data_IF_723653460551
#
_entry.id   IF_723653460551
#
_cell.length_a   1.000
_cell.length_b   1.000
_cell.length_c   1.000
_cell.angle_alpha   90.00
_cell.angle_beta   90.00
_cell.angle_gamma   90.00
#
_symmetry.space_group_name_H-M   'P 1'
#
loop_
_entity.id
_entity.type
_entity.pdbx_description
1 polymer ?
#
# COMPACT_ATOMS: atom_id res chain seq x y z
N UNK A 1 -11.49 -9.19 79.99
CA UNK A 1 -10.51 -9.52 79.00
C UNK A 1 -11.45 -9.57 77.14
N UNK A 2 -11.55 -8.80 76.68
CA UNK A 2 -12.13 -9.26 75.73
C UNK A 2 -11.32 -9.45 74.33
N UNK A 3 -11.66 -10.26 73.51
CA UNK A 3 -10.88 -11.24 72.44
C UNK A 3 -10.86 -10.02 71.90
N UNK A 4 -9.57 -10.08 70.99
CA UNK A 4 -9.15 -9.29 69.83
C UNK A 4 -9.17 -10.52 68.38
N UNK A 5 -10.39 -10.08 67.41
CA UNK A 5 -9.94 -10.64 66.41
C UNK A 5 -9.24 -10.11 65.03
N UNK A 6 -8.28 -10.91 64.60
CA UNK A 6 -7.55 -10.37 63.61
C UNK A 6 -7.97 -9.91 62.30
N UNK A 7 -7.28 -8.64 62.05
CA UNK A 7 -7.36 -7.77 60.79
C UNK A 7 -7.38 -8.83 59.28
N UNK A 8 -8.33 -8.78 58.67
CA UNK A 8 -8.17 -9.32 57.08
C UNK A 8 -6.90 -8.56 56.17
N UNK A 9 -6.12 -9.83 55.77
CA UNK A 9 -5.08 -9.54 54.96
C UNK A 9 -5.77 -8.88 53.53
N UNK A 10 -4.82 -8.07 52.74
CA UNK A 10 -5.08 -7.20 51.69
C UNK A 10 -5.11 -8.50 50.49
N UNK A 11 -6.39 -8.17 49.95
CA UNK A 11 -6.18 -9.37 48.40
C UNK A 11 -5.40 -8.58 47.44
N UNK A 12 -4.65 -9.95 46.68
CA UNK A 12 -3.62 -9.83 45.93
C UNK A 12 -4.49 -9.15 44.81
N UNK A 13 -3.71 -8.46 44.37
CA UNK A 13 -4.13 -7.60 42.99
C UNK A 13 -3.72 -8.60 42.04
N UNK A 14 -4.93 -9.12 41.08
CA UNK A 14 -4.77 -10.04 39.42
C UNK A 14 -4.01 -9.00 38.61
N UNK A 15 -2.89 -9.67 38.06
CA UNK A 15 -2.26 -8.99 36.73
C UNK A 15 -3.23 -8.90 35.76
N UNK A 16 -3.04 -7.47 35.06
CA UNK A 16 -3.62 -7.15 34.02
C UNK A 16 -3.35 -7.96 32.59
N UNK A 17 -4.25 -8.80 32.09
CA UNK A 17 -4.27 -9.24 30.58
C UNK A 17 -3.86 -8.43 29.90
N UNK A 18 -2.37 -8.01 29.51
CA UNK A 18 -1.93 -7.22 28.39
C UNK A 18 -2.76 -7.93 26.80
N UNK A 19 -3.59 -6.93 26.47
CA UNK A 19 -4.73 -7.37 25.39
C UNK A 19 -3.08 -7.85 24.49
N UNK A 20 -3.46 -8.46 23.09
CA UNK A 20 -2.64 -8.60 22.33
C UNK A 20 -2.71 -7.88 20.92
N UNK A 21 -1.35 -7.68 20.74
CA UNK A 21 -1.10 -6.04 19.78
C UNK A 21 -2.17 -6.27 19.14
N UNK A 22 -2.84 -4.99 18.68
CA UNK A 22 -3.67 -5.00 17.47
C UNK A 22 -2.96 -5.08 16.08
N UNK A 23 -3.44 -5.63 14.58
CA UNK A 23 -2.42 -5.62 14.04
C UNK A 23 -2.57 -4.45 13.08
N UNK A 24 -1.30 -4.21 12.54
CA UNK A 24 -1.28 -3.21 11.66
C UNK A 24 -2.03 -2.74 10.83
N UNK A 25 -3.04 -1.75 10.44
CA UNK A 25 -4.01 -1.62 9.55
C UNK A 25 -3.17 -1.76 7.81
N UNK A 26 -1.91 -0.88 7.58
CA UNK A 26 -1.38 -0.96 6.07
C UNK A 26 -0.05 -1.56 6.23
N UNK A 27 -0.29 -2.05 4.93
CA UNK A 27 1.27 -3.07 4.48
C UNK A 27 2.50 -1.80 4.39
N UNK A 28 3.57 -2.47 4.10
CA UNK A 28 4.85 -1.14 3.94
C UNK A 28 4.31 -0.36 2.77
N UNK A 29 3.59 -1.17 1.46
CA UNK A 29 3.45 -0.83 0.04
C UNK A 29 2.36 -0.60 0.57
N UNK A 30 1.75 -0.11 1.76
CA UNK A 30 0.51 0.77 1.38
C UNK A 30 0.43 2.02 2.31
N UNK A 31 1.30 2.18 3.22
CA UNK A 31 2.40 3.44 3.75
C UNK A 31 2.62 4.28 2.85
N UNK A 32 3.71 3.17 2.43
CA UNK A 32 3.98 4.26 0.86
C UNK A 32 2.98 5.54 0.26
N UNK A 33 1.90 4.02 -0.25
CA UNK A 33 0.87 5.03 -1.01
C UNK A 33 0.02 5.88 -0.29
N UNK A 34 -0.09 5.71 1.14
CA UNK A 34 -0.34 6.89 1.80
C UNK A 34 0.04 8.15 2.13
N UNK A 35 1.52 7.99 2.02
CA UNK A 35 2.73 8.53 2.26
C UNK A 35 2.48 10.15 1.11
N UNK A 36 2.25 8.96 -0.13
CA UNK A 36 2.62 10.16 -1.38
C UNK A 36 1.54 10.54 -1.79
N UNK A 37 0.04 10.27 -0.76
CA UNK A 37 -1.05 11.11 -1.75
C UNK A 37 -1.42 12.13 -0.55
N UNK A 38 -0.46 11.59 0.80
CA UNK A 38 -0.66 13.55 1.70
C UNK A 38 0.66 13.94 1.19
N UNK A 39 1.98 14.01 0.76
CA UNK A 39 3.01 14.52 -0.19
C UNK A 39 2.29 15.10 -0.93
N UNK A 40 1.44 14.91 -1.62
CA UNK A 40 0.66 15.05 -3.04
C UNK A 40 -0.35 16.39 -2.27
N UNK A 41 -1.03 15.92 -1.36
CA UNK A 41 -2.11 17.06 -0.47
C UNK A 41 -1.75 18.00 -0.05
N UNK A 42 -0.16 17.69 1.17
CA UNK A 42 0.37 18.74 1.31
C UNK A 42 1.09 19.95 0.76
N UNK A 43 1.47 19.06 -0.73
CA UNK A 43 1.60 20.63 -1.53
C UNK A 43 0.53 21.36 -2.77
N UNK A 44 -0.30 21.24 -2.37
CA UNK A 44 -1.98 21.72 -3.03
C UNK A 44 -2.02 22.96 -2.07
N UNK A 45 -1.90 24.37 -3.16
CA UNK A 45 -2.24 25.67 -2.88
C UNK A 45 -3.19 26.09 -1.82
N UNK A 46 -3.36 25.49 -0.89
CA UNK A 46 -5.00 25.38 -0.09
C UNK A 46 -4.94 25.45 0.87
N UNK A 47 -3.75 26.95 1.26
CA UNK A 47 -3.04 27.49 2.06
C UNK A 47 -3.83 28.59 3.04
N UNK A 48 -4.06 28.25 4.12
CA UNK A 48 -4.93 28.92 5.15
C UNK A 48 -6.29 28.67 5.46
N UNK A 49 -7.23 27.07 4.64
CA UNK A 49 -8.00 26.28 5.16
C UNK A 49 -7.79 25.03 5.25
N UNK A 50 -7.94 24.58 6.77
CA UNK A 50 -7.25 23.31 7.59
C UNK A 50 -8.60 22.26 6.79
N UNK A 51 -10.01 22.93 6.71
CA UNK A 51 -10.99 22.60 6.37
C UNK A 51 -10.56 21.86 4.69
N UNK A 52 -10.26 22.69 3.20
CA UNK A 52 -10.23 22.12 2.47
C UNK A 52 -8.59 21.26 2.22
N UNK A 53 -8.28 21.61 2.83
CA UNK A 53 -7.12 20.24 2.65
C UNK A 53 -7.00 19.10 3.39
N UNK A 54 -8.18 18.90 4.70
CA UNK A 54 -8.71 17.72 5.01
C UNK A 54 -9.72 17.05 4.22
N UNK A 55 -10.42 17.97 3.47
CA UNK A 55 -11.47 17.70 2.18
C UNK A 55 -10.67 16.66 0.83
N UNK A 56 -9.61 17.69 1.01
CA UNK A 56 -8.57 17.07 -0.10
C UNK A 56 -8.29 16.08 0.03
N UNK A 57 -7.35 15.66 1.23
CA UNK A 57 -6.79 14.49 1.44
C UNK A 57 -8.01 13.58 1.41
N UNK A 58 -9.08 13.32 1.56
CA UNK A 58 -9.79 12.47 1.49
C UNK A 58 -10.48 12.08 -0.09
N UNK A 59 -10.65 12.98 -0.59
CA UNK A 59 -11.08 13.26 -1.64
C UNK A 59 -9.41 12.25 -2.50
N UNK A 60 -8.44 12.75 -2.73
CA UNK A 60 -7.47 12.50 -3.25
C UNK A 60 -7.04 10.91 -3.01
N UNK A 61 -7.24 10.37 -2.04
CA UNK A 61 -7.39 9.60 -1.44
C UNK A 61 -8.35 8.22 -2.60
N UNK A 62 -9.74 8.71 -2.23
CA UNK A 62 -10.84 8.11 -2.89
C UNK A 62 -10.48 7.85 -4.73
N UNK A 63 -9.50 9.02 -5.28
CA UNK A 63 -9.70 9.61 -6.64
C UNK A 63 -7.82 8.77 -7.10
N UNK A 64 -7.27 8.32 -6.10
CA UNK A 64 -5.92 8.01 -6.50
C UNK A 64 -6.00 6.73 -7.67
N UNK A 65 -6.62 6.05 -8.28
CA UNK A 65 -6.74 4.94 -9.18
C UNK A 65 -6.59 5.87 -10.41
N UNK A 66 -8.13 6.59 -10.52
CA UNK A 66 -8.86 7.08 -11.44
C UNK A 66 -9.03 8.43 -11.97
N UNK A 67 -8.47 9.47 -11.07
CA UNK A 67 -8.61 10.54 -10.89
C UNK A 67 -10.15 10.93 -10.47
N UNK A 68 -11.01 9.78 -9.96
CA UNK A 68 -12.08 10.44 -9.02
C UNK A 68 -12.63 9.26 -8.40
N UNK A 69 -13.23 10.17 -7.39
CA UNK A 69 -13.48 10.06 -6.05
C UNK A 69 -14.74 10.34 -5.39
N UNK A 70 -15.65 9.03 -5.47
CA UNK A 70 -17.33 9.51 -4.77
C UNK A 70 -17.07 10.16 -3.41
N UNK A 71 -17.99 10.92 -3.13
CA UNK A 71 -18.38 11.61 -1.60
C UNK A 71 -19.86 11.17 -1.81
N UNK A 72 -20.21 11.62 -0.25
CA UNK A 72 -21.65 11.18 0.04
C UNK A 72 -21.87 12.17 1.06
N UNK A 73 -23.00 13.56 0.85
CA UNK A 73 -23.20 14.20 2.22
C UNK A 73 -23.01 13.47 3.92
N UNK A 74 -23.09 12.35 3.93
CA UNK A 74 -22.71 11.47 4.73
C UNK A 74 -21.59 11.61 5.30
N UNK A 75 -20.29 11.22 4.05
CA UNK A 75 -18.72 11.74 4.68
C UNK A 75 -18.72 12.79 4.75
N UNK A 76 -19.00 14.01 4.12
CA UNK A 76 -18.89 15.44 4.39
C UNK A 76 -19.17 15.82 5.82
N UNK A 77 -20.20 15.51 6.71
CA UNK A 77 -20.69 15.56 7.93
C UNK A 77 -19.79 14.51 8.84
N UNK A 78 -18.85 13.80 8.43
CA UNK A 78 -18.31 12.81 9.33
C UNK A 78 -16.93 13.68 9.51
N UNK A 79 -16.74 14.24 8.62
CA UNK A 79 -15.45 15.70 8.14
C UNK A 79 -15.46 16.16 9.82
N UNK A 80 -16.62 16.59 9.80
CA UNK A 80 -16.79 18.13 10.72
C UNK A 80 -15.68 19.50 10.64
N UNK A 81 -15.95 19.43 9.35
CA UNK A 81 -15.54 20.96 8.82
C UNK A 81 -15.94 21.62 9.45
N UNK A 82 -15.82 22.93 10.04
CA UNK A 82 -15.94 24.08 10.44
C UNK A 82 -16.98 25.20 9.23
N UNK A 83 -15.74 24.82 8.30
CA UNK A 83 -16.64 25.42 6.97
C UNK A 83 -16.39 24.74 5.54
N UNK A 84 -17.55 23.90 5.37
CA UNK A 84 -17.65 23.17 4.59
C UNK A 84 -17.67 23.32 3.29
N UNK A 85 -18.68 24.86 3.26
CA UNK A 85 -19.04 25.53 1.80
C UNK A 85 -17.41 26.13 1.21
N UNK A 86 -16.72 26.66 2.25
CA UNK A 86 -15.75 27.47 2.02
C UNK A 86 -14.37 26.11 1.29
N UNK A 87 -14.68 25.04 2.25
CA UNK A 87 -13.69 24.18 1.59
C UNK A 87 -14.26 23.61 -0.06
N UNK A 88 -15.70 23.51 0.44
CA UNK A 88 -15.35 23.20 -1.29
C UNK A 88 -15.06 24.09 -2.45
N UNK A 89 -15.60 25.47 -2.58
CA UNK A 89 -15.52 26.41 -3.27
C UNK A 89 -13.68 26.34 -3.34
N UNK A 90 -12.63 26.25 -2.53
CA UNK A 90 -10.96 26.37 -2.51
C UNK A 90 -11.03 25.10 -3.60
N UNK A 91 -11.29 24.10 -3.38
CA UNK A 91 -11.39 23.16 -4.14
C UNK A 91 -11.70 23.21 -5.35
N UNK A 92 -13.43 23.72 -5.61
CA UNK A 92 -13.62 24.36 -6.77
C UNK A 92 -12.76 24.95 -7.42
N UNK A 93 -11.51 26.02 -6.60
CA UNK A 93 -10.35 26.60 -7.10
C UNK A 93 -9.30 25.94 -8.25
N UNK A 94 -8.76 24.51 -7.76
CA UNK A 94 -8.10 23.55 -8.16
C UNK A 94 -8.85 22.82 -9.17
N UNK A 95 -10.39 22.90 -9.54
CA UNK A 95 -10.95 22.31 -11.00
C UNK A 95 -11.56 20.92 -10.08
N UNK A 96 -11.45 21.00 -8.70
CA UNK A 96 -12.18 19.69 -8.08
C UNK A 96 -13.62 19.91 -8.05
N UNK A 97 -14.34 19.71 -8.84
CA UNK A 97 -15.56 20.58 -8.68
C UNK A 97 -16.94 18.82 -8.25
N UNK A 98 -17.87 18.90 -7.55
CA UNK A 98 -18.53 17.83 -7.40
C UNK A 98 -19.39 17.81 -8.34
N UNK A 99 -19.64 16.70 -8.98
CA UNK A 99 -20.62 16.48 -10.15
C UNK A 99 -22.09 16.36 -9.54
N UNK A 100 -22.52 17.34 -8.68
CA UNK A 100 -23.61 17.43 -7.59
C UNK A 100 -23.19 17.91 -6.71
N UNK A 101 -24.84 17.93 -5.78
CA UNK A 101 -24.84 18.64 -4.43
C UNK A 101 -24.36 17.74 -3.39
N UNK A 102 -23.32 18.14 -2.51
CA UNK A 102 -22.96 17.53 -1.69
C UNK A 102 -23.54 17.60 -0.38
N UNK A 103 -24.01 19.66 -0.36
CA UNK A 103 -24.36 20.22 0.76
C UNK A 103 -26.05 19.73 1.10
N UNK A 104 -26.85 20.00 0.34
CA UNK A 104 -28.37 19.93 0.15
C UNK A 104 -28.58 19.10 -0.27
N UNK A 105 -27.97 18.34 -1.18
CA UNK A 105 -28.43 16.74 -1.87
C UNK A 105 -29.04 15.65 -0.77
N UNK A 106 -29.14 14.75 -1.61
CA UNK A 106 -29.51 14.10 -0.83
C UNK A 106 -28.16 13.13 0.27
N UNK A 107 -27.95 12.97 1.20
CA UNK A 107 -27.26 12.47 1.93
C UNK A 107 -26.38 11.15 1.79
N UNK A 108 -27.44 10.14 1.08
CA UNK A 108 -27.05 8.88 1.07
C UNK A 108 -26.36 8.85 -0.59
N UNK A 109 -26.70 9.49 -1.19
CA UNK A 109 -26.74 9.91 -2.62
C UNK A 109 -24.88 10.27 -2.93
N UNK A 110 -24.26 9.24 -3.51
CA UNK A 110 -22.74 9.21 -3.84
C UNK A 110 -22.51 10.43 -4.73
N UNK A 111 -22.01 11.84 -4.69
CA UNK A 111 -21.43 12.69 -5.32
C UNK A 111 -19.98 12.50 -5.90
N UNK A 112 -19.56 12.02 -7.35
CA UNK A 112 -18.42 11.84 -8.18
C UNK A 112 -17.67 13.56 -8.50
N UNK A 113 -16.20 13.46 -7.61
CA UNK A 113 -15.79 14.72 -7.72
C UNK A 113 -14.45 13.98 -8.62
N UNK A 114 -14.25 14.88 -9.48
CA UNK A 114 -12.59 14.87 -10.45
C UNK A 114 -11.60 15.52 -9.95
N UNK A 115 -10.39 14.54 -9.83
CA UNK A 115 -9.05 15.23 -9.61
C UNK A 115 -8.41 16.15 -10.26
N UNK A 116 -7.99 16.60 -11.44
CA UNK A 116 -7.29 16.56 -12.52
C UNK A 116 -6.22 16.13 -12.46
N UNK A 117 -5.56 16.33 -11.38
CA UNK A 117 -3.98 15.78 -11.39
C UNK A 117 -3.53 14.40 -11.40
N UNK A 118 -4.91 13.86 -10.72
CA UNK A 118 -4.86 12.24 -10.96
C UNK A 118 -5.37 11.70 -12.16
N UNK A 119 -6.44 12.18 -12.97
CA UNK A 119 -6.77 12.16 -13.97
C UNK A 119 -6.42 12.61 -15.51
N UNK A 120 -5.36 11.10 -15.69
CA UNK A 120 -4.57 11.23 -16.49
C UNK A 120 -3.30 10.32 -17.21
N UNK A 121 -3.32 10.03 -18.33
CA UNK A 121 -2.74 8.94 -18.93
C UNK A 121 -0.91 8.84 -17.74
N UNK A 122 -0.60 7.44 -17.47
CA UNK A 122 0.64 7.54 -16.68
C UNK A 122 2.09 8.03 -17.07
N UNK A 123 1.56 9.64 -16.22
CA UNK A 123 2.91 10.50 -16.84
C UNK A 123 4.58 9.95 -15.61
N UNK A 124 5.61 9.45 -16.14
CA UNK A 124 6.17 9.06 -15.60
C UNK A 124 7.12 9.52 -13.90
N UNK A 125 6.67 10.75 -14.38
CA UNK A 125 6.95 11.95 -12.59
C UNK A 125 5.86 11.85 -11.65
N UNK A 126 4.93 11.56 -12.03
CA UNK A 126 3.84 12.10 -11.49
C UNK A 126 2.62 11.33 -11.18
N UNK A 127 2.28 10.13 -11.70
CA UNK A 127 1.72 8.61 -11.83
C UNK A 127 1.61 7.87 -10.52
N UNK A 128 1.00 8.44 -9.11
CA UNK A 128 0.93 7.25 -7.96
C UNK A 128 -0.18 6.17 -9.02
N UNK A 129 0.48 4.98 -9.67
CA UNK A 129 -0.31 3.82 -9.53
C UNK A 129 -0.84 2.89 -8.45
N UNK A 130 -2.06 3.55 -8.48
CA UNK A 130 -2.48 2.81 -7.65
C UNK A 130 -3.65 2.05 -7.96
N UNK A 131 -3.49 0.65 -7.47
CA UNK A 131 -4.57 -0.72 -7.75
C UNK A 131 -5.31 -0.19 -6.68
N UNK A 132 -6.57 -1.07 -7.25
CA UNK A 132 -8.34 -0.85 -6.98
C UNK A 132 -8.14 -1.12 -4.95
N UNK A 133 -7.15 -2.31 -4.71
CA UNK A 133 -6.79 -3.14 -3.55
C UNK A 133 -6.43 -1.95 -2.08
N UNK A 134 -5.01 -1.29 -3.27
CA UNK A 134 -4.22 -0.43 -2.03
C UNK A 134 -5.39 0.93 -1.94
N UNK A 135 -5.64 1.24 -3.02
CA UNK A 135 -6.70 2.27 -2.69
C UNK A 135 -7.95 2.30 -1.71
N UNK A 136 -8.77 1.33 -1.88
CA UNK A 136 -9.21 0.73 -0.60
C UNK A 136 -8.83 0.84 0.37
N UNK A 137 -7.72 -0.31 0.33
CA UNK A 137 -7.00 -0.43 2.26
C UNK A 137 -6.72 1.11 2.24
N UNK A 138 -6.20 2.31 1.83
CA UNK A 138 -5.55 3.37 2.36
C UNK A 138 -6.92 3.77 2.94
N UNK A 139 -7.89 3.98 1.91
CA UNK A 139 -9.48 4.82 1.95
C UNK A 139 -9.92 4.06 3.56
N UNK A 140 -9.99 3.09 3.63
CA UNK A 140 -10.43 2.60 4.63
C UNK A 140 -9.73 2.56 6.24
N UNK A 141 -8.29 2.73 5.92
CA UNK A 141 -7.49 3.30 7.21
C UNK A 141 -7.54 4.88 7.05
N UNK A 142 -7.86 5.72 5.91
CA UNK A 142 -8.32 6.98 6.47
C UNK A 142 -9.63 7.04 7.70
N UNK A 143 -10.61 6.61 6.90
CA UNK A 143 -11.65 6.49 7.73
C UNK A 143 -11.62 5.89 9.13
N UNK A 144 -10.37 5.11 9.40
CA UNK A 144 -10.26 4.44 10.68
C UNK A 144 -9.39 5.11 11.32
N UNK A 145 -8.55 6.32 10.80
CA UNK A 145 -8.06 7.53 11.90
C UNK A 145 -8.57 8.16 11.88
N UNK A 146 -9.64 8.67 10.90
CA UNK A 146 -10.13 10.25 11.35
C UNK A 146 -11.49 9.52 12.59
N UNK A 147 -11.77 8.36 12.75
CA UNK A 147 -12.50 8.01 13.86
C UNK A 147 -11.94 7.49 15.03
N UNK A 148 -10.98 7.28 14.94
CA UNK A 148 -9.84 7.36 16.13
C UNK A 148 -10.63 7.66 17.43
N UNK A 149 -10.47 7.24 18.76
CA UNK A 149 -11.18 8.09 19.78
C UNK A 149 -10.55 9.29 20.03
N UNK A 150 -8.74 9.52 20.42
CA UNK A 150 -8.45 10.75 20.17
C UNK A 150 -8.92 11.93 19.31
N UNK A 151 -8.87 11.66 17.68
CA UNK A 151 -9.32 12.03 17.10
C UNK A 151 -10.67 12.53 16.29
N UNK A 152 -11.56 11.77 16.51
CA UNK A 152 -12.87 11.68 16.45
C UNK A 152 -13.43 12.91 16.32
N UNK A 153 -12.95 14.05 17.80
CA UNK A 153 -13.34 15.26 17.90
C UNK A 153 -12.59 16.18 18.04
N UNK A 154 -11.50 16.31 17.45
CA UNK A 154 -10.41 17.25 17.47
C UNK A 154 -10.85 18.06 16.15
N UNK A 155 -10.06 19.17 16.03
CA UNK A 155 -9.93 19.95 15.31
C UNK A 155 -9.76 19.68 13.75
N UNK A 156 -9.85 20.20 12.29
CA UNK A 156 -9.84 20.20 11.27
C UNK A 156 -7.60 20.06 11.07
N UNK A 157 -7.00 20.71 11.64
CA UNK A 157 -6.01 20.73 11.49
C UNK A 157 -5.29 19.43 12.26
N UNK A 158 -5.63 19.40 13.68
CA UNK A 158 -5.82 18.06 14.04
C UNK A 158 -5.93 16.70 13.39
N UNK A 159 -7.20 16.67 13.20
CA UNK A 159 -7.21 15.83 11.82
C UNK A 159 -6.66 15.28 10.60
N UNK A 160 -5.99 16.34 10.31
CA UNK A 160 -5.28 16.15 9.38
C UNK A 160 -3.62 15.93 9.69
N UNK A 161 -3.15 16.79 10.59
CA UNK A 161 -1.77 16.03 11.33
C UNK A 161 -2.21 15.03 11.50
N UNK A 162 -2.58 14.39 12.04
CA UNK A 162 -3.51 12.81 12.54
C UNK A 162 -2.65 11.56 11.34
N UNK A 163 -3.26 12.11 10.45
CA UNK A 163 -3.26 10.98 9.34
C UNK A 163 -1.81 11.36 8.10
N UNK A 164 -1.15 12.33 9.01
CA UNK A 164 0.27 12.40 8.07
C UNK A 164 1.10 12.02 8.73
N UNK A 165 1.13 12.45 10.66
CA UNK A 165 1.71 11.60 11.27
C UNK A 165 1.50 10.10 11.50
N UNK A 166 0.54 9.66 11.50
CA UNK A 166 0.12 8.73 11.40
C UNK A 166 0.78 7.45 10.47
N UNK A 167 0.98 8.22 9.04
CA UNK A 167 1.31 7.27 7.78
C UNK A 167 3.03 7.91 7.75
N UNK A 168 3.67 8.57 8.28
CA UNK A 168 4.91 8.92 8.61
C UNK A 168 5.85 8.19 10.02
N UNK A 169 4.76 7.64 10.86
CA UNK A 169 5.27 7.26 12.04
C UNK A 169 5.72 5.39 11.77
N UNK A 170 6.75 5.37 12.89
CA UNK A 170 7.45 4.25 13.09
C UNK A 170 6.54 3.82 13.71
N UNK A 171 6.36 2.24 14.08
CA UNK A 171 5.69 1.53 15.25
C UNK A 171 6.82 1.12 16.42
N UNK A 172 7.95 1.40 16.37
CA UNK A 172 9.00 0.60 17.31
C UNK A 172 9.71 2.09 17.73
N UNK A 173 9.87 3.00 16.87
CA UNK A 173 10.78 3.95 17.44
C UNK A 173 9.66 5.43 17.32
N UNK A 174 10.50 7.02 18.00
CA UNK A 174 9.96 7.79 17.51
C UNK A 174 10.45 8.32 16.34
N UNK A 175 9.64 9.06 15.21
CA UNK A 175 9.46 9.27 14.19
C UNK A 175 9.78 10.69 14.12
N UNK A 176 10.25 11.65 12.68
CA UNK A 176 10.45 12.74 12.54
C UNK A 176 9.17 13.54 11.75
N UNK A 177 8.55 14.82 12.15
CA UNK A 177 7.46 14.90 11.08
C UNK A 177 7.78 15.17 9.99
N UNK A 178 6.61 15.35 9.06
CA UNK A 178 7.10 15.16 7.54
C UNK A 178 7.24 16.67 7.35
N UNK A 179 8.34 16.90 6.12
CA UNK A 179 8.64 18.00 5.30
C UNK A 179 7.61 18.65 4.99
N UNK A 180 6.84 17.54 4.65
CA UNK A 180 5.27 18.14 3.62
C UNK A 180 3.74 18.38 4.63
N UNK A 181 4.09 18.21 6.15
CA UNK A 181 2.96 18.84 6.95
C UNK A 181 2.74 19.96 7.04
N UNK A 182 1.54 20.25 6.99
CA UNK A 182 0.68 21.35 6.59
C UNK A 182 1.36 22.91 7.52
N UNK A 183 1.19 23.69 7.29
CA UNK A 183 1.74 24.56 8.84
C UNK A 183 1.25 24.82 10.31
N UNK A 184 -0.37 24.79 9.40
CA UNK A 184 -1.24 24.65 10.35
C UNK A 184 -1.55 23.47 11.33
N UNK A 185 -0.47 22.32 10.73
CA UNK A 185 -0.83 21.20 11.68
C UNK A 185 0.27 21.05 12.76
N UNK A 186 1.01 21.54 12.35
CA UNK A 186 2.75 21.97 13.77
C UNK A 186 1.98 22.42 14.69
N UNK A 187 0.97 23.79 14.83
CA UNK A 187 -0.04 24.63 15.24
C UNK A 187 -1.09 23.26 16.34
N UNK A 188 -1.45 22.14 15.35
CA UNK A 188 -2.40 21.32 16.37
C UNK A 188 -1.72 20.46 16.80
N UNK A 189 -0.21 19.65 16.70
CA UNK A 189 0.13 19.12 17.67
C UNK A 189 -0.14 18.97 19.11
N UNK A 190 -0.36 20.18 19.91
CA UNK A 190 -0.28 20.02 21.38
C UNK A 190 -1.96 19.78 21.21
N UNK A 191 -2.75 19.81 20.92
CA UNK A 191 -4.18 19.06 20.74
C UNK A 191 -4.09 17.56 20.73
N UNK A 192 -3.36 17.42 19.73
CA UNK A 192 -3.01 15.56 19.67
C UNK A 192 -2.11 14.70 20.67
N UNK A 193 -1.54 15.49 21.37
CA UNK A 193 -0.58 15.42 22.61
C UNK A 193 -1.92 14.90 23.62
N UNK A 194 -2.87 16.11 23.93
CA UNK A 194 -3.82 16.42 24.71
C UNK A 194 -4.40 15.49 24.87
N UNK A 195 -5.03 15.39 23.92
CA UNK A 195 -6.00 13.98 23.25
C UNK A 195 -5.68 12.52 22.98
N UNK A 196 -4.23 12.36 23.68
CA UNK A 196 -3.57 10.56 23.79
C UNK A 196 -3.19 10.60 22.33
N UNK A 197 -3.26 11.21 21.11
CA UNK A 197 -3.14 10.25 19.84
C UNK A 197 -1.50 10.43 19.70
N UNK A 198 -0.93 11.86 20.42
CA UNK A 198 0.79 11.12 20.32
C UNK A 198 0.75 10.99 21.92
N UNK A 199 2.27 10.34 22.08
CA UNK A 199 2.92 10.41 23.67
C UNK A 199 3.72 11.08 23.87
N UNK A 200 4.50 11.70 23.01
CA UNK A 200 5.50 12.74 23.09
C UNK A 200 5.72 13.34 21.89
N UNK A 201 6.25 14.87 22.06
CA UNK A 201 6.12 15.26 21.05
C UNK A 201 7.51 16.08 21.43
N UNK A 202 8.80 16.06 20.55
CA UNK A 202 9.86 17.18 21.26
C UNK A 202 10.71 17.60 19.90
N UNK A 203 10.45 18.68 19.86
CA UNK A 203 10.74 19.66 18.69
C UNK A 203 10.21 18.86 17.25
N UNK A 204 10.91 18.34 16.21
CA UNK A 204 10.55 17.53 15.34
C UNK A 204 10.55 15.85 15.47
N UNK A 205 10.48 15.28 16.72
CA UNK A 205 10.42 14.37 16.97
C UNK A 205 8.62 13.97 17.61
N UNK A 206 8.53 13.11 17.39
CA UNK A 206 6.93 12.71 17.75
C UNK A 206 6.96 10.97 17.69
N UNK A 207 5.92 10.59 19.05
CA UNK A 207 5.27 9.31 18.89
C UNK A 207 4.49 8.91 18.85
N UNK A 208 3.63 7.75 18.34
CA UNK A 208 2.30 7.71 18.46
C UNK A 208 2.38 6.98 19.61
N UNK A 209 0.52 7.64 20.59
CA UNK A 209 0.59 6.58 21.61
C UNK A 209 0.24 4.94 21.21
N UNK A 210 0.57 4.09 22.34
CA UNK A 210 0.02 2.60 22.41
C UNK A 210 -1.13 2.45 21.72
N UNK A 211 -2.17 3.01 22.13
CA UNK A 211 -4.01 2.98 21.86
C UNK A 211 -3.65 3.77 20.30
N UNK A 212 -3.20 3.68 19.83
CA UNK A 212 -2.87 4.00 18.32
C UNK A 212 -2.18 3.89 16.96
N UNK A 213 -1.22 3.23 18.05
CA UNK A 213 0.37 2.93 17.05
C UNK A 213 -0.15 1.77 15.82
N UNK A 214 -1.25 1.18 16.14
CA UNK A 214 -1.72 0.22 14.86
C UNK A 214 -2.13 1.06 13.59
N UNK A 215 -2.45 2.50 13.68
CA UNK A 215 -2.46 2.84 12.77
C UNK A 215 -1.42 3.48 11.81
N UNK A 216 -0.23 3.20 12.49
CA UNK A 216 0.70 3.21 11.67
C UNK A 216 1.08 2.58 10.13
N UNK A 217 1.53 3.53 9.27
CA UNK A 217 2.20 3.38 7.53
C UNK A 217 3.26 2.86 7.57
N UNK A 218 3.72 1.91 8.42
CA UNK A 218 4.66 1.07 8.32
C UNK A 218 5.99 1.19 7.14
N UNK A 219 7.02 1.19 7.57
CA UNK A 219 8.46 1.73 6.48
C UNK A 219 8.67 -0.11 6.24
N UNK A 220 9.07 0.02 4.78
CA UNK A 220 9.85 -1.24 3.99
C UNK A 220 11.21 -1.77 5.45
N UNK A 221 11.25 -3.00 5.71
CA UNK A 221 12.21 -3.41 6.29
C UNK A 221 13.96 -3.26 6.21
N UNK A 222 13.40 -3.02 4.57
CA UNK A 222 15.22 -2.54 4.12
C UNK A 222 15.60 -1.28 4.42
N UNK A 223 14.30 -0.36 5.00
CA UNK A 223 14.93 1.57 5.67
C UNK A 223 15.59 1.40 6.82
N UNK A 224 15.56 0.24 7.32
CA UNK A 224 16.30 -0.05 8.75
C UNK A 224 17.89 -0.35 9.19
N UNK A 225 18.26 0.02 8.26
CA UNK A 225 19.94 0.19 8.05
C UNK A 225 21.11 0.79 7.46
N UNK A 226 20.85 2.09 6.67
CA UNK A 226 21.34 2.96 6.40
C UNK A 226 21.51 4.32 7.10
N UNK A 227 22.45 5.15 7.43
CA UNK A 227 22.43 6.19 7.25
C UNK A 227 22.39 6.32 5.74
N UNK A 228 21.96 7.68 5.96
CA UNK A 228 21.43 8.49 4.42
C UNK A 228 22.69 8.37 3.62
N UNK A 229 22.24 7.52 2.82
CA UNK A 229 23.46 7.52 1.19
C UNK A 229 23.01 8.45 0.36
N UNK A 230 23.72 9.62 0.06
CA UNK A 230 23.49 10.48 -0.63
C UNK A 230 22.53 10.06 -1.76
N UNK A 231 21.19 10.65 -1.93
CA UNK A 231 20.84 10.65 -3.54
C UNK A 231 21.65 10.50 -4.61
N UNK A 232 21.67 9.23 -5.35
CA UNK A 232 23.02 9.37 -6.87
C UNK A 232 21.98 9.71 -7.43
N UNK A 233 21.92 10.76 -7.86
CA UNK A 233 21.17 11.67 -8.88
C UNK A 233 21.37 11.35 -10.15
N UNK A 234 22.49 10.00 -10.37
CA UNK A 234 22.26 9.47 -11.74
C UNK A 234 21.24 9.52 -11.89
N UNK A 235 20.88 10.24 -13.14
CA UNK A 235 19.71 10.15 -13.96
C UNK A 235 19.55 8.49 -14.59
N UNK A 236 18.36 8.42 -14.02
CA UNK A 236 18.11 6.45 -14.76
C UNK A 236 17.85 6.88 -16.18
N UNK A 237 18.66 6.26 -17.03
CA UNK A 237 18.42 6.70 -18.71
C UNK A 237 17.31 6.04 -19.32
N UNK A 238 16.00 6.52 -19.00
CA UNK A 238 14.64 6.33 -19.70
C UNK A 238 14.88 5.88 -21.05
N UNK A 239 15.08 4.37 -21.09
CA UNK A 239 15.40 3.73 -22.65
C UNK A 239 13.78 3.88 -22.81
N UNK A 240 13.73 3.91 -24.00
CA UNK A 240 12.13 3.55 -25.12
C UNK A 240 12.65 2.30 -24.86
N UNK A 241 11.16 1.63 -24.92
CA UNK A 241 10.99 0.04 -25.25
C UNK A 241 12.08 -0.53 -26.40
N UNK A 242 12.11 0.10 -27.18
CA UNK A 242 12.98 -0.30 -29.01
C UNK A 242 14.30 -0.14 -28.82
N UNK A 243 14.82 1.04 -28.07
CA UNK A 243 15.94 1.13 -27.43
C UNK A 243 16.16 -0.14 -26.18
N UNK A 244 15.80 -0.23 -25.54
CA UNK A 244 15.63 -1.13 -24.51
C UNK A 244 15.75 -3.02 -24.82
N UNK A 245 15.35 -3.20 -26.18
CA UNK A 245 15.24 -4.24 -27.36
C UNK A 245 16.66 -3.92 -27.99
N UNK A 246 17.09 -3.09 -28.36
CA UNK A 246 18.24 -2.71 -29.28
C UNK A 246 19.24 -3.50 -28.49
N UNK A 247 19.69 -3.10 -27.38
CA UNK A 247 20.73 -3.21 -26.23
C UNK A 247 20.72 -4.70 -25.67
N UNK A 248 19.32 -5.19 -25.87
CA UNK A 248 19.44 -6.52 -25.46
C UNK A 248 20.03 -7.53 -25.86
N UNK A 249 20.30 -8.97 -25.83
CA UNK A 249 20.76 -9.73 -26.75
C UNK A 249 19.99 -10.25 -27.67
N UNK A 250 20.99 -10.68 -28.81
CA UNK A 250 19.56 -11.38 -29.77
C UNK A 250 18.63 -13.13 -28.69
N UNK A 251 19.06 -13.68 -28.10
CA UNK A 251 18.49 -14.67 -27.24
C UNK A 251 17.44 -14.03 -26.19
N UNK A 252 17.47 -13.00 -25.91
CA UNK A 252 16.10 -12.05 -24.65
C UNK A 252 15.22 -11.30 -26.04
N UNK A 253 16.19 -10.76 -26.32
CA UNK A 253 15.20 -10.32 -27.87
C UNK A 253 14.16 -11.53 -28.54
N UNK A 254 14.92 -12.52 -28.95
CA UNK A 254 13.69 -13.27 -29.65
C UNK A 254 12.68 -13.96 -28.30
N UNK A 255 13.28 -14.00 -27.47
CA UNK A 255 12.49 -14.59 -26.11
C UNK A 255 11.13 -13.11 -25.59
N UNK A 256 11.54 -12.04 -25.90
CA UNK A 256 10.88 -10.84 -25.89
C UNK A 256 9.39 -10.88 -27.00
N UNK A 257 9.94 -11.30 -28.14
CA UNK A 257 9.54 -11.02 -29.02
C UNK A 257 8.14 -12.16 -29.28
N UNK A 258 9.19 -13.44 -28.66
CA UNK A 258 7.99 -14.92 -28.31
C UNK A 258 6.77 -14.63 -27.37
N UNK A 259 6.50 -13.75 -26.30
CA UNK A 259 6.18 -13.27 -25.37
C UNK A 259 5.09 -12.43 -25.81
N UNK A 260 5.50 -11.18 -26.62
CA UNK A 260 4.82 -9.70 -26.99
C UNK A 260 4.04 -10.13 -27.95
N UNK A 261 4.04 -11.21 -29.45
CA UNK A 261 4.03 -11.88 -30.46
C UNK A 261 2.58 -13.08 -29.80
N UNK A 262 2.46 -13.75 -29.17
CA UNK A 262 1.90 -14.88 -28.51
C UNK A 262 0.46 -14.67 -29.00
N UNK A 263 -0.19 -15.56 -29.83
CA UNK A 263 -1.35 -15.50 -30.04
C UNK A 263 -2.72 -16.17 -29.00
N UNK A 264 -2.02 -16.84 -27.91
CA UNK A 264 -2.91 -16.84 -27.09
C UNK A 264 -2.75 -16.50 -25.68
N UNK A 265 -1.64 -15.86 -25.87
CA UNK A 265 -1.25 -14.30 -24.30
C UNK A 265 -1.91 -13.54 -24.53
N UNK A 266 -2.11 -12.73 -25.74
CA UNK A 266 -2.65 -11.84 -26.59
C UNK A 266 -1.66 -10.45 -24.86
N UNK A 267 -0.45 -10.21 -24.87
CA UNK A 267 -0.02 -9.03 -24.10
C UNK A 267 -0.32 -8.06 -24.82
N UNK A 268 -0.18 -6.47 -24.38
CA UNK A 268 -0.04 -5.42 -24.84
C UNK A 268 1.56 -5.37 -24.79
N UNK A 269 2.27 -4.61 -25.65
CA UNK A 269 3.27 -4.12 -25.74
C UNK A 269 4.01 -3.73 -24.37
N UNK A 270 2.98 -2.86 -23.95
CA UNK A 270 3.06 -2.02 -22.23
C UNK A 270 3.42 -2.53 -21.40
N UNK A 271 2.69 -3.86 -21.13
CA UNK A 271 2.60 -4.94 -20.27
C UNK A 271 4.08 -5.59 -19.99
N UNK A 272 4.43 -6.08 -21.54
CA UNK A 272 5.36 -6.81 -21.45
C UNK A 272 7.10 -5.86 -21.55
N UNK A 273 6.78 -4.86 -21.97
CA UNK A 273 7.99 -3.71 -21.39
C UNK A 273 7.86 -3.38 -19.85
N UNK A 274 6.99 -3.05 -19.43
CA UNK A 274 6.96 -3.00 -18.18
C UNK A 274 7.33 -4.26 -17.22
N UNK A 275 7.46 -5.22 -17.90
CA UNK A 275 7.75 -6.96 -17.00
C UNK A 275 9.25 -7.19 -17.35
N UNK A 276 9.78 -6.59 -18.16
CA UNK A 276 11.39 -6.84 -18.74
C UNK A 276 11.88 -5.76 -18.44
N UNK A 277 11.36 -4.34 -18.47
CA UNK A 277 12.66 -3.35 -17.86
C UNK A 277 12.12 -2.99 -16.47
N UNK A 278 11.23 -3.45 -15.58
CA UNK A 278 11.69 -3.52 -13.97
C UNK A 278 12.39 -4.09 -13.14
N UNK A 279 12.92 -3.37 -12.66
CA UNK A 279 14.05 -4.32 -11.50
C UNK A 279 13.58 -5.12 -10.65
N UNK A 280 13.81 -6.50 -10.70
CA UNK A 280 13.37 -7.20 -9.90
C UNK A 280 13.66 -6.95 -8.40
N UNK A 281 12.27 -7.53 -7.55
CA UNK A 281 12.67 -6.92 -6.49
C UNK A 281 12.63 -8.40 -5.86
N UNK A 282 13.03 -8.67 -5.03
CA UNK A 282 13.64 -10.04 -4.30
C UNK A 282 11.79 -10.19 -3.24
N UNK A 283 11.43 -11.52 -3.70
CA UNK A 283 10.18 -11.73 -2.76
C UNK A 283 10.53 -12.01 -1.56
N UNK A 284 10.66 -11.52 -0.11
CA UNK A 284 10.38 -11.36 0.96
C UNK A 284 9.70 -12.67 1.58
N UNK A 285 10.08 -13.37 1.92
CA UNK A 285 9.05 -14.87 2.63
C UNK A 285 9.18 -14.47 4.19
N UNK A 286 7.42 -14.18 4.09
CA UNK A 286 7.49 -14.00 5.96
C UNK A 286 6.81 -15.21 6.57
N UNK A 287 6.92 -15.54 7.65
CA UNK A 287 6.34 -16.55 8.69
C UNK A 287 4.81 -17.38 8.46
N UNK A 288 4.01 -16.49 8.10
CA UNK A 288 2.63 -16.29 7.85
C UNK A 288 2.66 -17.04 6.24
N UNK A 289 3.16 -16.89 5.30
CA UNK A 289 3.23 -17.37 3.70
C UNK A 289 4.19 -18.91 4.24
N UNK A 290 4.98 -19.11 5.01
CA UNK A 290 5.38 -20.48 5.00
C UNK A 290 4.41 -21.22 5.92
N UNK A 291 4.36 -20.91 6.38
CA UNK A 291 2.53 -21.72 7.25
C UNK A 291 1.48 -21.60 6.23
N UNK A 292 1.61 -20.80 5.54
CA UNK A 292 0.45 -21.38 4.18
C UNK A 292 0.59 -22.37 2.78
N UNK A 293 2.52 -22.59 2.60
CA UNK A 293 2.37 -23.16 2.00
C UNK A 293 3.09 -24.71 2.46
N UNK A 294 3.27 -24.67 4.01
CA UNK A 294 2.88 -26.43 4.69
C UNK A 294 1.42 -26.41 4.36
N UNK A 295 0.26 -25.66 4.24
CA UNK A 295 -0.61 -26.46 4.69
C UNK A 295 -1.07 -26.51 3.19
N UNK A 296 -0.63 -25.68 1.54
CA UNK A 296 -0.52 -25.56 1.13
C UNK A 296 -0.16 -27.88 0.20
N UNK A 297 0.94 -27.23 0.48
CA UNK A 297 2.04 -28.77 0.46
C UNK A 297 1.35 -30.05 0.39
N UNK A 298 0.59 -30.01 2.23
CA UNK A 298 0.09 -31.39 1.91
C UNK A 298 -1.49 -31.76 1.22
N UNK A 299 -2.21 -30.41 0.86
CA UNK A 299 -3.21 -31.24 -0.36
C UNK A 299 -2.35 -30.98 -2.00
N UNK A 300 -1.11 -30.75 -1.83
CA UNK A 300 -0.90 -31.40 -3.20
C UNK A 300 0.24 -32.19 -3.41
N UNK A 301 -0.61 -33.52 -4.05
CA UNK A 301 0.16 -34.58 -4.65
C UNK A 301 0.29 -34.41 -5.85
N UNK A 302 1.56 -34.83 -6.35
CA UNK A 302 1.60 -34.70 -7.71
C UNK A 302 2.42 -33.49 -8.09
N UNK A 303 2.42 -32.55 -7.53
CA UNK A 303 2.84 -31.03 -7.85
C UNK A 303 3.74 -30.81 -8.53
N UNK A 304 4.86 -31.45 -8.53
CA UNK A 304 6.81 -31.50 -9.20
C UNK A 304 5.95 -31.74 -10.57
N UNK A 305 5.84 -33.19 -10.75
CA UNK A 305 5.27 -34.02 -12.02
C UNK A 305 4.37 -32.85 -12.81
N UNK A 306 3.00 -32.55 -12.32
CA UNK A 306 2.26 -31.71 -12.48
C UNK A 306 2.89 -30.34 -13.37
N UNK A 307 3.85 -29.83 -12.47
CA UNK A 307 4.04 -28.75 -12.93
C UNK A 307 5.30 -28.61 -14.22
N UNK A 308 6.45 -29.09 -14.22
CA UNK A 308 7.26 -29.44 -14.93
C UNK A 308 6.30 -29.95 -16.70
N UNK A 309 5.13 -30.95 -16.42
CA UNK A 309 4.48 -31.33 -17.60
C UNK A 309 3.41 -29.92 -18.41
N UNK A 310 3.56 -29.22 -17.16
CA UNK A 310 2.67 -28.12 -17.66
C UNK A 310 3.47 -27.14 -18.32
N UNK A 311 4.25 -27.03 -17.72
CA UNK A 311 5.37 -25.91 -18.14
C UNK A 311 6.47 -26.08 -20.06
N UNK A 312 6.48 -27.58 -19.83
CA UNK A 312 6.35 -28.43 -21.15
C UNK A 312 5.20 -27.99 -22.19
N UNK A 313 4.16 -28.63 -22.09
CA UNK A 313 2.77 -28.09 -22.89
C UNK A 313 2.68 -26.41 -23.10
N UNK A 314 2.69 -25.74 -22.22
CA UNK A 314 2.58 -24.08 -22.22
C UNK A 314 4.10 -23.80 -23.62
N UNK A 315 4.96 -24.33 -23.18
CA UNK A 315 6.08 -23.99 -24.12
C UNK A 315 5.68 -23.87 -25.59
N UNK A 316 5.24 -25.30 -25.54
CA UNK A 316 5.10 -25.86 -27.36
C UNK A 316 3.98 -25.11 -27.72
N UNK A 317 3.01 -25.01 -26.76
CA UNK A 317 1.45 -24.20 -27.40
C UNK A 317 2.39 -22.73 -27.31
N UNK A 318 2.80 -21.94 -26.46
CA UNK A 318 2.97 -20.68 -26.94
C UNK A 318 4.22 -20.01 -27.42
N UNK A 319 5.76 -21.21 -27.61
CA UNK A 319 6.69 -20.48 -27.83
C UNK A 319 7.39 -20.07 -26.44
N UNK A 320 7.52 -19.71 -25.46
CA UNK A 320 7.37 -19.11 -24.42
C UNK A 320 7.20 -19.84 -23.11
N UNK A 321 7.57 -20.14 -21.73
CA UNK A 321 7.15 -20.42 -21.17
C UNK A 321 6.10 -19.58 -19.84
N UNK A 322 5.22 -20.03 -18.95
CA UNK A 322 4.16 -19.69 -18.23
C UNK A 322 4.99 -18.86 -16.81
N UNK A 323 4.47 -17.60 -16.77
CA UNK A 323 4.76 -16.81 -15.89
C UNK A 323 4.32 -17.70 -14.75
N UNK A 324 4.54 -17.41 -13.08
CA UNK A 324 4.38 -17.53 -11.59
C UNK A 324 2.82 -17.57 -11.96
N UNK A 325 1.98 -16.80 -11.79
CA UNK A 325 0.69 -16.57 -12.12
C UNK A 325 -0.33 -17.67 -13.18
N UNK A 326 0.73 -17.76 -14.51
CA UNK A 326 -0.06 -18.63 -15.94
C UNK A 326 0.24 -20.57 -14.93
N UNK A 327 0.98 -20.44 -14.51
CA UNK A 327 1.49 -21.95 -14.01
C UNK A 327 0.82 -22.15 -12.64
N UNK A 328 0.31 -21.40 -12.06
CA UNK A 328 -0.61 -21.92 -10.96
C UNK A 328 -2.18 -21.86 -11.39
N UNK A 329 -2.49 -20.60 -12.44
CA UNK A 329 -3.51 -20.35 -12.64
C UNK A 329 -4.00 -21.97 -13.34
N UNK A 330 -3.13 -22.32 -14.75
CA UNK A 330 -3.46 -23.72 -15.32
C UNK A 330 -3.96 -24.97 -14.36
N UNK A 331 -2.94 -24.93 -13.05
CA UNK A 331 -2.51 -26.31 -12.56
C UNK A 331 -3.84 -26.30 -11.41
N UNK A 332 -4.73 -25.02 -11.52
CA UNK A 332 -5.75 -25.22 -10.51
C UNK A 332 -5.77 -24.65 -9.47
N UNK A 333 -4.38 -24.20 -9.05
CA UNK A 333 -4.02 -23.67 -7.21
C UNK A 333 -4.94 -22.22 -7.59
N UNK A 334 -5.82 -21.91 -7.53
CA UNK A 334 -6.17 -20.17 -8.06
C UNK A 334 -6.70 -19.84 -6.56
N UNK A 335 -6.42 -18.82 -6.39
CA UNK A 335 -6.55 -17.25 -5.41
C UNK A 335 -5.47 -17.61 -4.51
N UNK A 336 -3.71 -18.06 -4.76
CA UNK A 336 -3.44 -18.07 -3.81
C UNK A 336 -2.73 -16.22 -4.18
N UNK A 337 -1.84 -15.89 -2.26
CA UNK A 337 -1.59 -14.77 -2.49
C UNK A 337 -0.20 -14.27 -3.82
N UNK A 338 0.36 -13.40 -4.00
CA UNK A 338 1.78 -13.55 -4.61
C UNK A 338 2.70 -14.20 -4.11
N UNK A 339 2.95 -14.03 -2.13
CA UNK A 339 3.99 -14.54 -2.01
C UNK A 339 4.21 -15.97 -1.98
N UNK A 340 3.02 -16.64 -1.34
CA UNK A 340 2.66 -18.13 -1.52
C UNK A 340 2.87 -18.10 -3.03
N UNK A 341 2.68 -18.15 -4.00
CA UNK A 341 3.18 -18.28 -5.47
C UNK A 341 4.43 -18.11 -6.01
N UNK A 342 5.38 -17.32 -5.52
CA UNK A 342 6.58 -16.99 -5.81
C UNK A 342 6.95 -18.24 -4.59
N UNK A 343 6.65 -18.43 -2.86
CA UNK A 343 7.18 -19.72 -2.30
C UNK A 343 7.31 -20.84 -3.22
N UNK A 344 6.13 -21.40 -3.79
CA UNK A 344 5.23 -22.40 -4.52
C UNK A 344 6.68 -22.58 -5.50
N UNK A 345 6.83 -21.73 -6.59
CA UNK A 345 7.52 -21.66 -7.87
C UNK A 345 9.11 -22.05 -7.40
N UNK A 346 9.56 -20.94 -6.34
CA UNK A 346 11.02 -21.17 -5.58
C UNK A 346 11.09 -22.62 -5.04
N UNK A 347 9.87 -23.40 -4.39
CA UNK A 347 10.23 -24.85 -4.17
C UNK A 347 10.46 -25.46 -4.96
N UNK A 348 9.43 -25.52 -6.25
CA UNK A 348 9.52 -26.70 -7.52
C UNK A 348 10.81 -26.19 -8.12
N UNK A 349 11.10 -25.00 -8.02
CA UNK A 349 12.74 -24.39 -9.16
C UNK A 349 13.62 -25.66 -8.20
N UNK A 350 13.68 -25.10 -6.72
CA UNK A 350 15.08 -25.90 -5.81
C UNK A 350 14.89 -27.41 -5.99
N UNK A 351 13.20 -28.18 -5.90
CA UNK A 351 13.24 -29.92 -6.26
C UNK A 351 13.27 -29.92 -7.55
N UNK A 352 14.41 -29.10 -8.36
CA UNK A 352 14.53 -29.58 -9.79
C UNK A 352 13.46 -29.53 -10.54
N UNK A 353 12.39 -29.70 -10.02
CA UNK A 353 10.60 -30.06 -11.10
C UNK A 353 10.66 -28.81 -12.31
N UNK A 354 10.68 -27.58 -12.07
CA UNK A 354 11.14 -26.72 -12.71
C UNK A 354 12.45 -25.80 -13.04
N UNK A 355 12.83 -24.91 -14.01
CA UNK A 355 14.16 -24.12 -14.13
C UNK A 355 13.35 -22.51 -15.12
N UNK A 356 14.24 -21.49 -14.57
CA UNK A 356 13.68 -20.19 -14.84
C UNK A 356 15.19 -19.59 -15.55
N UNK A 357 15.02 -18.49 -15.81
CA UNK A 357 16.10 -17.44 -15.80
C UNK A 357 16.27 -16.55 -15.85
N UNK A 358 16.96 -16.46 -14.54
CA UNK A 358 16.27 -15.16 -13.52
C UNK A 358 17.18 -13.80 -14.06
N UNK A 359 16.73 -12.65 -14.11
CA UNK A 359 15.78 -11.96 -13.67
C UNK A 359 14.50 -12.00 -14.81
N UNK A 360 14.71 -12.92 -16.08
CA UNK A 360 13.68 -12.50 -17.04
C UNK A 360 12.46 -13.20 -17.04
N UNK A 361 11.04 -12.82 -17.35
CA UNK A 361 9.90 -13.17 -16.75
C UNK A 361 9.14 -13.92 -18.07
N UNK A 362 8.61 -14.71 -17.97
CA UNK A 362 8.02 -15.98 -18.71
C UNK A 362 8.83 -16.99 -18.83
N UNK A 363 9.49 -17.11 -18.32
CA UNK A 363 10.75 -18.12 -18.64
C UNK A 363 10.69 -19.74 -17.88
N UNK A 364 9.62 -20.05 -17.03
CA UNK A 364 10.05 -21.55 -16.31
C UNK A 364 9.97 -22.51 -18.01
N UNK A 365 10.17 -23.29 -17.30
CA UNK A 365 10.17 -24.77 -17.96
C UNK A 365 10.67 -25.82 -17.29
N UNK A 366 10.53 -26.96 -17.66
CA UNK A 366 10.83 -28.18 -17.33
C UNK A 366 12.71 -28.51 -16.66
N UNK A 367 12.40 -28.60 -15.30
CA UNK A 367 14.07 -28.95 -14.70
C UNK A 367 14.21 -30.30 -15.06
N UNK A 368 15.35 -30.56 -14.23
CA UNK A 368 16.00 -32.13 -14.40
C UNK A 368 15.49 -32.99 -13.99
N UNK A 369 14.41 -33.22 -12.57
CA UNK A 369 13.00 -34.04 -12.11
C UNK A 369 12.36 -34.61 -12.99
N UNK A 370 11.70 -33.13 -14.21
CA UNK A 370 10.79 -33.69 -14.73
C UNK A 370 11.52 -33.35 -16.91
N UNK A 371 12.05 -34.07 -17.13
CA UNK A 371 12.62 -34.08 -18.07
C UNK A 371 12.92 -35.64 -18.53
#
# INVERSE_FOLDING_TARGET
>A
MPNTLPAPSPAVATPTVKSAPRPYLLTPGQGEAARALLTFVGSLPLDGSSDAQLLAAVIAIRAARDGSGNLTGVDLRSLRLGDAEGALLALSGLGWQPQGDLLAGDPSTPVSVTVPELSGEPRPDRSLLFGKLQRSRVSGWTTRTLAAKPVKKASSPARLAALFLAAHSRSDRTGTLPAGLPEQCHTALPELLAKNFLSEVEGDRYRLSEAVRHLSGRYRERDDQLPSRPVDKSPVEQLSWEEWKAKASTALRRHVENVEHCPLCKFSTARVAEAFMRKAVPVQCAEDVRTAYAEWEKKQQDRGPRAAAFAAAFREDHGHGPSFKQLCKGLGWKKQPRALRALIVGRLIADEWLTNTEPVPWTLRPGKAGQ
#
